data_IF_977107526667
#
_entry.id   IF_977107526667
#
_cell.length_a   1.000
_cell.length_b   1.000
_cell.length_c   1.000
_cell.angle_alpha   90.00
_cell.angle_beta   90.00
_cell.angle_gamma   90.00
#
_symmetry.space_group_name_H-M   'P 1'
#
loop_
_entity.id
_entity.type
_entity.pdbx_description
1 polymer ?
#
# COMPACT_ATOMS: atom_id res chain seq x y z
N UNK A 1 -5.04 16.66 -23.05
CA UNK A 1 -4.82 15.79 -23.35
C UNK A 1 -3.76 15.33 -23.57
N UNK A 2 -2.76 14.46 -22.98
CA UNK A 2 -1.09 14.16 -23.27
C UNK A 2 -0.97 13.81 -24.75
N UNK A 3 -0.56 14.49 -25.68
CA UNK A 3 -0.18 14.21 -26.81
C UNK A 3 1.27 13.27 -26.86
N UNK A 4 0.96 12.20 -27.11
CA UNK A 4 2.11 10.95 -26.95
C UNK A 4 1.89 9.47 -26.91
N UNK A 5 2.59 8.73 -27.89
CA UNK A 5 2.73 7.45 -27.87
C UNK A 5 2.30 6.30 -26.39
N UNK A 6 1.55 7.24 -25.46
CA UNK A 6 0.96 6.61 -24.32
C UNK A 6 -0.47 7.25 -24.17
N UNK A 7 -0.88 8.15 -24.96
CA UNK A 7 -2.01 8.68 -24.67
C UNK A 7 -3.49 8.02 -24.74
N UNK A 8 -3.38 6.76 -25.51
CA UNK A 8 -3.73 5.55 -25.60
C UNK A 8 -3.71 4.24 -23.53
N UNK A 9 -2.74 4.80 -23.52
CA UNK A 9 -2.51 3.53 -22.14
C UNK A 9 -2.79 4.07 -20.51
N UNK A 10 -4.08 5.03 -20.57
CA UNK A 10 -4.93 4.94 -19.51
C UNK A 10 -3.70 5.74 -18.10
N UNK A 11 -2.42 5.97 -18.23
CA UNK A 11 -1.83 5.98 -17.30
C UNK A 11 -2.38 7.48 -16.15
N UNK A 12 -2.78 6.73 -15.02
CA UNK A 12 -3.37 7.78 -13.55
C UNK A 12 -2.50 8.37 -13.07
N UNK A 13 -1.18 7.72 -12.75
CA UNK A 13 -0.06 8.41 -11.95
C UNK A 13 0.74 7.74 -10.72
N UNK A 14 1.87 8.49 -10.16
CA UNK A 14 2.78 7.49 -9.31
C UNK A 14 1.80 7.29 -8.27
N UNK A 15 1.72 6.24 -7.30
CA UNK A 15 0.48 5.79 -5.94
C UNK A 15 0.87 6.54 -5.08
N UNK A 16 2.51 7.15 -4.76
CA UNK A 16 2.65 8.47 -3.48
C UNK A 16 2.34 9.73 -3.41
N UNK A 17 1.78 9.88 -5.10
CA UNK A 17 1.29 11.67 -5.41
C UNK A 17 0.09 11.36 -5.39
N UNK A 18 -0.89 10.70 -5.54
CA UNK A 18 -2.25 10.27 -5.49
C UNK A 18 -3.06 10.35 -4.19
N UNK A 19 -2.19 10.67 -2.89
CA UNK A 19 -2.62 10.67 -1.74
C UNK A 19 -1.58 11.06 -1.22
N UNK A 20 -2.32 11.53 0.19
CA UNK A 20 -1.59 12.67 1.40
C UNK A 20 -1.76 11.40 2.74
N UNK A 21 -0.70 12.03 3.56
CA UNK A 21 -1.09 11.52 5.27
C UNK A 21 -0.19 12.53 5.93
N UNK A 22 -0.65 12.55 6.99
CA UNK A 22 -0.32 13.69 8.60
C UNK A 22 1.09 12.89 8.45
N UNK A 23 1.93 14.13 8.05
CA UNK A 23 3.54 13.52 8.57
C UNK A 23 3.98 13.14 9.80
N UNK A 24 2.82 12.71 10.69
CA UNK A 24 3.81 11.67 11.78
C UNK A 24 3.85 10.49 11.23
N UNK A 25 3.00 10.06 9.87
CA UNK A 25 3.38 8.86 9.66
C UNK A 25 3.71 8.47 8.34
N UNK A 26 4.75 9.66 7.95
CA UNK A 26 5.38 9.59 6.84
C UNK A 26 6.23 8.36 7.18
N UNK A 27 7.11 8.51 7.93
CA UNK A 27 8.09 6.92 8.00
C UNK A 27 7.02 5.40 7.73
N UNK A 28 6.18 5.70 8.67
CA UNK A 28 5.73 4.28 8.42
C UNK A 28 4.71 4.15 7.72
N UNK A 29 4.13 4.57 6.58
CA UNK A 29 3.92 4.97 5.33
C UNK A 29 4.90 4.45 4.23
N UNK A 30 5.75 4.78 4.32
CA UNK A 30 6.82 4.94 3.27
C UNK A 30 7.61 3.49 3.53
N UNK A 31 7.42 2.77 4.94
CA UNK A 31 8.28 1.57 5.31
C UNK A 31 7.19 0.18 4.73
N UNK A 32 6.03 0.55 5.10
CA UNK A 32 4.70 -0.06 4.95
C UNK A 32 4.28 -0.44 3.45
N UNK A 33 4.21 0.48 2.77
CA UNK A 33 3.01 0.61 1.63
C UNK A 33 4.32 0.50 0.44
N UNK A 34 4.74 -0.59 0.20
CA UNK A 34 6.15 -0.72 -0.91
C UNK A 34 5.46 -0.23 -2.49
N UNK A 35 4.39 0.40 -2.88
CA UNK A 35 3.46 0.11 -3.74
C UNK A 35 3.74 1.49 -4.45
N UNK A 36 3.99 2.63 -3.29
CA UNK A 36 3.90 3.63 -3.63
C UNK A 36 5.14 4.26 -4.84
N UNK A 37 5.89 3.84 -5.14
CA UNK A 37 6.36 3.89 -6.75
C UNK A 37 6.21 3.66 -7.75
N UNK A 38 4.95 2.36 -7.23
CA UNK A 38 4.52 1.87 -8.96
C UNK A 38 3.47 3.20 -9.16
N UNK A 39 3.52 2.95 -10.69
CA UNK A 39 2.29 3.73 -11.54
C UNK A 39 1.00 3.05 -11.82
N UNK A 40 -0.14 3.91 -11.40
CA UNK A 40 -1.24 3.26 -11.41
C UNK A 40 -1.68 3.48 -12.90
N UNK A 41 -2.41 2.67 -13.71
CA UNK A 41 -3.04 2.61 -14.72
C UNK A 41 -4.39 2.28 -15.01
N UNK A 42 -5.20 2.48 -15.71
CA UNK A 42 -6.75 2.22 -16.01
C UNK A 42 -6.97 0.84 -15.73
N UNK A 43 -6.10 0.16 -16.85
CA UNK A 43 -6.09 -1.11 -17.09
C UNK A 43 -5.10 -2.35 -17.07
N UNK A 44 -5.07 -3.42 -17.15
CA UNK A 44 -4.03 -4.29 -17.54
C UNK A 44 -3.62 -4.15 -18.85
N UNK A 45 -3.75 -3.53 -19.78
CA UNK A 45 -3.35 -3.35 -21.37
C UNK A 45 -2.71 -1.90 -21.42
N UNK A 46 -3.03 -0.67 -20.40
CA UNK A 46 -1.89 0.38 -20.33
C UNK A 46 -0.91 0.21 -19.96
N UNK A 47 -0.81 -1.43 -18.93
CA UNK A 47 0.61 -1.41 -17.98
C UNK A 47 1.45 -2.12 -19.31
N UNK A 48 0.64 -2.87 -20.18
CA UNK A 48 1.53 -3.36 -21.07
C UNK A 48 1.69 -2.60 -22.14
N UNK A 49 1.33 -1.79 -22.85
CA UNK A 49 1.52 -0.22 -23.51
C UNK A 49 3.07 -0.01 -22.72
N UNK A 50 2.72 0.81 -21.40
CA UNK A 50 4.26 1.31 -20.98
C UNK A 50 5.31 0.56 -21.02
N UNK A 51 5.19 -0.91 -20.42
CA UNK A 51 6.58 -1.33 -20.61
C UNK A 51 6.94 -2.24 -21.97
N UNK A 52 6.04 -1.89 -22.65
CA UNK A 52 6.58 -1.65 -24.27
C UNK A 52 7.29 -0.91 -24.44
N UNK A 53 6.70 0.14 -24.25
CA UNK A 53 7.48 1.82 -24.35
C UNK A 53 9.15 1.56 -23.74
N UNK A 54 8.70 1.39 -22.56
CA UNK A 54 10.15 1.88 -21.51
C UNK A 54 11.29 0.66 -22.17
N UNK A 55 11.05 -0.16 -22.69
CA UNK A 55 11.75 -1.54 -23.83
C UNK A 55 12.04 -1.19 -24.86
N UNK A 56 11.43 -0.55 -25.71
CA UNK A 56 11.77 -0.45 -27.43
C UNK A 56 12.65 0.92 -26.94
N UNK A 57 12.70 1.89 -26.02
CA UNK A 57 13.67 3.32 -25.62
C UNK A 57 14.36 2.87 -24.69
N UNK A 58 14.36 1.66 -24.50
CA UNK A 58 15.60 1.40 -22.95
C UNK A 58 15.29 2.83 -21.93
N UNK A 59 14.40 2.66 -21.40
CA UNK A 59 14.22 3.67 -20.02
C UNK A 59 14.24 3.54 -19.13
N UNK A 60 14.60 1.80 -18.72
CA UNK A 60 14.93 1.48 -17.49
C UNK A 60 13.28 0.61 -16.89
N UNK A 61 13.04 0.30 -16.34
CA UNK A 61 12.51 -0.56 -14.99
C UNK A 61 11.18 0.45 -14.42
N UNK A 62 10.16 -0.08 -14.59
CA UNK A 62 9.05 0.45 -13.83
C UNK A 62 8.24 -0.36 -13.42
N UNK A 63 6.90 -0.64 -11.95
CA UNK A 63 6.23 -1.36 -11.86
C UNK A 63 4.90 -0.56 -12.55
N UNK A 64 3.49 -1.60 -12.66
CA UNK A 64 2.63 -0.75 -13.01
C UNK A 64 1.34 -1.39 -12.32
N UNK A 65 0.51 -0.71 -11.51
CA UNK A 65 -0.56 -1.28 -10.93
C UNK A 65 -1.52 -1.05 -11.74
N UNK A 66 -2.78 -2.10 -12.26
CA UNK A 66 -4.02 -1.99 -13.10
C UNK A 66 -4.90 -1.75 -12.01
N UNK A 67 -5.83 -0.58 -11.94
CA UNK A 67 -7.06 -0.24 -11.03
C UNK A 67 -7.99 -0.74 -11.11
N UNK A 68 -8.33 -1.57 -12.60
CA UNK A 68 -9.58 -2.53 -12.69
C UNK A 68 -9.33 -3.58 -12.10
N UNK A 69 -8.27 -3.94 -12.14
CA UNK A 69 -8.24 -5.66 -11.19
C UNK A 69 -8.00 -5.67 -9.76
N UNK A 70 -7.42 -4.61 -9.45
CA UNK A 70 -7.56 -4.17 -7.76
C UNK A 70 -8.36 -3.92 -6.96
N UNK A 71 -9.31 -3.71 -8.25
CA UNK A 71 -10.85 -3.09 -7.55
C UNK A 71 -11.29 -4.09 -7.65
N UNK A 72 -11.58 -4.83 -8.66
CA UNK A 72 -12.75 -5.96 -8.81
C UNK A 72 -11.88 -7.51 -7.33
N UNK A 73 -10.67 -7.50 -7.32
CA UNK A 73 -10.22 -8.60 -5.94
C UNK A 73 -10.08 -7.69 -4.82
N UNK A 74 -9.83 -6.28 -4.58
CA UNK A 74 -10.12 -6.22 -2.68
C UNK A 74 -11.21 -5.02 -2.86
N UNK A 75 -11.81 -4.28 -3.82
CA UNK A 75 -13.39 -3.46 -3.48
C UNK A 75 -13.97 -3.89 -1.99
N UNK A 76 -14.02 -5.31 -1.92
CA UNK A 76 -15.16 -6.33 -1.34
C UNK A 76 -14.08 -5.96 -0.04
N UNK A 77 -12.63 -6.41 -0.16
CA UNK A 77 -12.47 -6.32 1.48
C UNK A 77 -11.89 -5.28 1.72
N UNK A 78 -11.44 -3.81 1.23
CA UNK A 78 -11.56 -2.52 2.01
C UNK A 78 -12.59 -2.01 2.46
N UNK A 79 -14.27 -2.59 2.21
CA UNK A 79 -14.93 -1.84 3.16
C UNK A 79 -15.63 -3.02 3.73
N UNK A 80 -14.63 -3.88 3.88
CA UNK A 80 -15.62 -4.81 5.49
C UNK A 80 -14.78 -4.57 6.60
N UNK A 81 -15.68 -4.22 7.78
CA UNK A 81 -15.09 -4.12 8.96
C UNK A 81 -14.53 -4.95 10.09
N UNK A 82 -13.67 -4.32 10.04
CA UNK A 82 -12.03 -4.90 11.07
C UNK A 82 -12.19 -4.51 12.39
N UNK A 83 -12.29 -6.19 13.23
CA UNK A 83 -12.08 -5.93 14.74
C UNK A 83 -10.43 -5.93 14.93
N UNK A 84 -10.14 -4.37 15.40
CA UNK A 84 -9.03 -4.38 15.69
C UNK A 84 -8.67 -4.04 17.36
N UNK A 85 -7.23 -4.45 17.82
CA UNK A 85 -6.86 -4.37 18.97
C UNK A 85 -7.31 -2.94 19.67
N UNK A 86 -7.67 -3.03 21.12
CA UNK A 86 -8.15 -1.79 21.58
C UNK A 86 -6.93 -0.47 21.17
N UNK A 87 -7.40 0.52 20.33
CA UNK A 87 -6.16 1.81 20.19
C UNK A 87 -5.49 1.46 18.97
N UNK A 88 -5.51 0.48 18.32
CA UNK A 88 -5.19 0.60 17.36
C UNK A 88 -5.60 0.98 15.95
N UNK A 89 -4.94 2.00 15.25
CA UNK A 89 -5.56 2.17 13.83
C UNK A 89 -5.22 1.29 13.10
N UNK A 90 -5.76 1.48 11.47
CA UNK A 90 -5.06 1.14 10.08
C UNK A 90 -4.41 2.00 9.61
N UNK A 91 -3.33 1.86 9.39
CA UNK A 91 -2.32 2.55 8.45
C UNK A 91 -3.17 3.68 7.10
N UNK A 92 -4.36 2.61 6.32
CA UNK A 92 -4.78 2.78 5.08
C UNK A 92 -5.76 3.85 5.29
N UNK A 93 -6.44 4.00 6.97
CA UNK A 93 -7.82 4.53 7.15
C UNK A 93 -7.16 6.19 7.41
N UNK A 94 -5.95 6.32 7.49
CA UNK A 94 -5.22 7.56 7.44
C UNK A 94 -4.54 8.41 6.25
N UNK A 95 -4.77 7.55 5.29
CA UNK A 95 -4.46 7.89 3.66
C UNK A 95 -5.79 9.14 3.56
N UNK A 96 -5.43 9.99 3.09
CA UNK A 96 -6.17 11.00 2.05
C UNK A 96 -6.42 10.94 0.83
N UNK A 97 -7.29 10.72 -0.13
CA UNK A 97 -6.92 10.07 -1.09
C UNK A 97 -7.71 11.18 -1.96
N UNK A 98 -7.88 12.38 -3.30
CA UNK A 98 -8.50 12.77 -4.05
C UNK A 98 -9.70 12.05 -4.78
N UNK A 99 -9.28 11.15 -5.39
CA UNK A 99 -10.39 9.92 -6.05
C UNK A 99 -10.57 9.20 -5.23
N UNK A 100 -12.24 8.55 -4.21
CA UNK A 100 -12.64 7.56 -3.65
C UNK A 100 -12.19 6.26 -4.68
N UNK A 101 -12.02 6.23 -5.78
CA UNK A 101 -11.92 4.89 -6.73
C UNK A 101 -10.13 4.69 -6.79
N UNK A 102 -9.40 5.72 -6.22
CA UNK A 102 -8.26 5.05 -6.25
C UNK A 102 -7.47 4.75 -4.98
N UNK A 103 -8.72 4.53 -4.06
CA UNK A 103 -8.14 3.99 -2.64
C UNK A 103 -8.02 2.71 -2.29
N UNK A 104 -8.40 1.84 -3.26
CA UNK A 104 -8.25 0.37 -3.74
C UNK A 104 -6.75 0.16 -3.94
N UNK A 105 -5.83 1.11 -4.57
CA UNK A 105 -4.53 1.23 -4.65
C UNK A 105 -3.19 1.85 -3.29
N UNK A 106 -3.97 1.92 -2.66
CA UNK A 106 -3.53 2.24 -1.34
C UNK A 106 -4.20 0.92 -0.41
N UNK A 107 -4.93 0.64 -0.35
CA UNK A 107 -5.09 -0.85 0.21
C UNK A 107 -4.93 -1.55 -0.41
N UNK A 108 -4.30 -2.17 -1.34
CA UNK A 108 -3.20 -2.88 -2.50
C UNK A 108 -2.02 -3.12 -1.45
N UNK A 109 -0.83 -1.96 -1.22
CA UNK A 109 -0.41 -1.81 -0.49
C UNK A 109 -0.46 -2.25 1.03
N UNK A 110 -1.37 -1.90 1.80
CA UNK A 110 -1.16 -1.18 3.06
C UNK A 110 -1.85 -2.72 3.90
N UNK A 111 -3.34 -3.14 2.97
CA UNK A 111 -4.25 -3.74 3.58
C UNK A 111 -4.68 -3.28 4.79
N UNK A 112 -4.50 -4.42 5.63
CA UNK A 112 -5.08 -4.07 7.04
C UNK A 112 -3.87 -4.22 8.09
N UNK A 113 -3.14 -2.92 7.94
CA UNK A 113 -1.85 -3.35 8.73
C UNK A 113 -2.12 -1.72 9.42
N UNK A 114 -1.30 -2.30 11.00
CA UNK A 114 -1.87 -1.30 12.03
C UNK A 114 -0.52 -0.41 12.11
N UNK A 115 -0.56 0.38 12.69
CA UNK A 115 0.64 1.52 12.93
C UNK A 115 0.47 1.98 14.47
N UNK A 116 1.49 1.78 14.88
CA UNK A 116 2.09 1.62 16.41
C UNK A 116 2.86 2.64 16.98
N UNK A 117 3.08 3.09 18.27
CA UNK A 117 3.52 4.58 18.50
C UNK A 117 5.23 3.86 18.99
N UNK A 118 5.16 2.39 19.29
CA UNK A 118 6.74 1.74 18.97
C UNK A 118 6.54 0.24 18.86
N UNK A 119 7.65 -0.17 19.50
CA UNK A 119 7.95 -1.60 18.95
C UNK A 119 7.38 -2.47 19.61
N UNK A 120 7.65 -1.90 21.23
CA UNK A 120 7.09 -3.07 22.03
C UNK A 120 4.97 -3.11 21.99
N UNK A 121 4.27 -2.08 21.41
CA UNK A 121 3.23 -2.16 21.43
C UNK A 121 2.61 -2.90 20.11
N UNK A 122 3.80 -2.56 18.81
CA UNK A 122 3.08 -3.27 17.92
C UNK A 122 3.87 -4.95 17.74
N UNK A 123 4.68 -5.34 18.96
CA UNK A 123 4.50 -6.96 19.20
C UNK A 123 3.23 -7.29 20.07
N UNK A 124 2.82 -6.54 20.93
CA UNK A 124 1.99 -6.63 21.37
C UNK A 124 0.50 -7.20 20.96
N UNK A 125 0.21 -6.47 19.86
CA UNK A 125 -1.07 -6.21 18.57
C UNK A 125 -1.07 -7.48 17.71
N UNK A 126 0.61 -7.47 17.35
CA UNK A 126 0.95 -8.72 16.71
C UNK A 126 0.79 -9.95 17.02
N UNK A 127 1.19 -10.20 18.05
CA UNK A 127 0.90 -11.44 18.80
C UNK A 127 -0.09 -12.15 19.91
N UNK A 128 -0.55 -10.89 20.11
CA UNK A 128 -1.80 -10.50 20.92
C UNK A 128 -1.08 -10.97 22.78
N UNK A 129 -0.15 -10.50 22.74
CA UNK A 129 0.46 -10.30 24.57
C UNK A 129 0.34 -11.47 25.16
N UNK A 130 0.51 -12.44 24.66
CA UNK A 130 0.66 -14.05 25.26
C UNK A 130 1.92 -14.40 25.26
N UNK A 131 2.98 -13.97 24.18
CA UNK A 131 3.94 -14.49 23.91
C UNK A 131 4.11 -15.54 23.24
N UNK A 132 3.33 -15.99 22.63
CA UNK A 132 3.06 -16.91 21.53
C UNK A 132 3.81 -17.26 20.39
N UNK A 133 4.64 -18.61 19.84
CA UNK A 133 4.99 -18.63 18.68
C UNK A 133 4.40 -18.89 17.35
N UNK A 134 3.24 -18.15 17.29
CA UNK A 134 2.44 -18.53 16.44
C UNK A 134 2.50 -17.23 14.70
N UNK A 135 1.63 -17.36 13.72
CA UNK A 135 1.94 -16.46 13.05
C UNK A 135 1.41 -14.90 13.22
N UNK A 136 1.85 -13.99 13.28
CA UNK A 136 1.62 -12.55 13.25
C UNK A 136 0.08 -12.69 13.43
N UNK A 137 -0.86 -12.63 13.86
CA UNK A 137 -2.32 -12.04 13.37
C UNK A 137 -2.27 -10.46 12.76
N UNK A 138 -1.56 -9.74 12.95
CA UNK A 138 -1.79 -8.28 12.24
C UNK A 138 -0.45 -8.23 11.68
N UNK A 139 -0.53 -7.48 10.81
CA UNK A 139 0.52 -6.86 10.22
C UNK A 139 0.84 -5.27 10.93
N UNK A 140 2.06 -4.76 11.34
CA UNK A 140 2.12 -3.72 12.28
C UNK A 140 3.26 -3.20 12.16
N UNK A 141 3.25 -1.45 11.29
CA UNK A 141 4.34 -1.15 11.30
C UNK A 141 4.24 0.06 12.27
N UNK A 142 5.54 0.43 12.79
CA UNK A 142 5.86 1.70 14.30
C UNK A 142 6.14 3.13 13.52
N UNK A 143 5.76 4.04 13.95
CA UNK A 143 5.96 5.59 13.77
C UNK A 143 7.32 5.47 13.58
N UNK A 144 8.32 4.57 13.87
CA UNK A 144 9.82 4.79 13.72
C UNK A 144 9.98 3.74 12.31
N UNK A 145 9.51 3.38 11.70
CA UNK A 145 9.27 1.88 10.28
C UNK A 145 9.43 1.05 10.74
N UNK A 146 9.75 0.29 12.18
CA UNK A 146 9.86 -1.11 12.34
C UNK A 146 8.61 -1.88 11.63
N UNK A 147 9.22 -3.27 11.05
CA UNK A 147 7.94 -3.33 10.59
C UNK A 147 7.60 -5.09 10.98
N UNK A 148 6.39 -5.34 11.25
CA UNK A 148 6.46 -7.02 11.69
C UNK A 148 4.91 -7.54 10.76
N UNK A 149 5.68 -8.27 9.57
CA UNK A 149 4.47 -9.23 8.80
C UNK A 149 4.13 -10.23 9.48
N UNK A 150 2.38 -10.43 9.00
CA UNK A 150 1.84 -11.66 9.06
C UNK A 150 2.59 -12.78 9.43
N UNK A 151 3.74 -13.22 8.20
CA UNK A 151 4.76 -14.43 8.67
C UNK A 151 5.67 -14.66 9.54
N UNK A 152 5.48 -13.06 10.40
CA UNK A 152 6.16 -13.20 11.59
C UNK A 152 8.18 -12.54 11.53
N UNK A 153 7.97 -12.28 9.85
CA UNK A 153 9.46 -11.69 9.47
C UNK A 153 9.09 -9.98 9.82
N UNK A 154 10.45 -9.93 10.58
CA UNK A 154 10.80 -8.36 11.26
C UNK A 154 11.81 -7.66 10.58
N UNK A 155 11.38 -6.53 10.08
CA UNK A 155 12.33 -5.67 9.63
C UNK A 155 12.50 -4.47 10.62
N UNK A 156 13.78 -3.34 10.68
CA UNK A 156 13.93 -2.27 11.05
C UNK A 156 15.36 -1.72 10.89
N UNK A 157 15.68 -0.49 10.44
CA UNK A 157 17.27 0.52 10.36
C UNK A 157 17.08 1.25 10.23
#
# INVERSE_FOLDING_TARGET
APRGPLSGAGVIGRIGDLGAIDAKYDVAVSTACGVLENVLVEDGDGGKMCINYLRKHSLGRASFLALDQVTRNLAAEMDREVNLPRGAQRLFDLVDVAEERLRVAFFFGLRNTLVAPDLDTAMAWAYGGDGRRGPAKWRVVTLAGELIERSGTMSGG
#
